data_IF_136101439002
#
_entry.id   IF_136101439002
#
_cell.length_a   1.000
_cell.length_b   1.000
_cell.length_c   1.000
_cell.angle_alpha   90.00
_cell.angle_beta   90.00
_cell.angle_gamma   90.00
#
_symmetry.space_group_name_H-M   'P 1'
#
loop_
_entity.id
_entity.type
_entity.pdbx_description
1 polymer ?
#
# COMPACT_ATOMS: atom_id res chain seq x y z
N UNK A 1 41.61 0.26 34.15
CA UNK A 1 40.30 -1.10 34.41
C UNK A 1 38.97 -0.32 34.56
N UNK A 2 37.95 -0.91 33.31
CA UNK A 2 37.51 -0.45 32.21
C UNK A 2 36.06 -0.72 32.10
N UNK A 3 35.66 0.81 32.16
CA UNK A 3 33.98 1.04 32.34
C UNK A 3 33.72 0.63 30.55
N UNK A 4 32.74 -0.49 30.19
CA UNK A 4 32.21 -1.18 29.38
C UNK A 4 31.05 -1.78 29.43
N UNK A 5 30.30 -1.70 30.36
CA UNK A 5 29.27 -2.60 30.92
C UNK A 5 27.70 -1.68 30.54
N UNK A 6 27.81 -0.69 30.03
CA UNK A 6 26.84 -0.01 29.89
C UNK A 6 26.08 -0.01 28.69
N UNK A 7 26.34 -0.53 27.76
CA UNK A 7 25.83 -0.25 26.36
C UNK A 7 25.33 -1.80 26.22
N UNK A 8 25.23 -2.85 26.81
CA UNK A 8 24.68 -4.04 26.79
C UNK A 8 23.25 -3.84 27.05
N UNK A 9 22.89 -3.10 27.98
CA UNK A 9 21.02 -2.76 28.33
C UNK A 9 20.39 -2.45 27.04
N UNK A 10 20.60 -1.35 25.88
CA UNK A 10 19.85 -1.02 24.34
C UNK A 10 19.70 -2.09 23.61
N UNK A 11 20.27 -3.08 23.60
CA UNK A 11 19.96 -4.02 22.43
C UNK A 11 19.16 -5.18 23.14
N UNK A 12 18.56 -5.15 23.63
CA UNK A 12 17.81 -6.63 24.03
C UNK A 12 16.03 -6.03 24.28
N UNK A 13 16.17 -4.23 23.47
CA UNK A 13 14.72 -4.10 23.49
C UNK A 13 14.09 -3.31 22.18
N UNK A 14 14.65 -4.52 21.15
CA UNK A 14 14.74 -4.44 20.04
C UNK A 14 14.24 -6.39 19.31
N UNK A 15 14.22 -7.08 19.92
CA UNK A 15 13.56 -8.66 19.71
C UNK A 15 12.33 -8.54 20.36
N UNK A 16 11.23 -9.16 19.93
CA UNK A 16 9.94 -9.82 20.69
C UNK A 16 9.05 -8.83 20.67
N UNK A 17 8.71 -7.50 20.05
CA UNK A 17 7.18 -6.79 19.98
C UNK A 17 6.47 -7.34 18.16
N UNK A 18 6.34 -9.02 18.62
CA UNK A 18 5.36 -9.77 17.90
C UNK A 18 4.31 -8.81 18.19
N UNK A 19 3.65 -8.13 17.69
CA UNK A 19 2.26 -7.53 18.30
C UNK A 19 1.32 -8.49 17.61
N UNK A 20 1.23 -9.25 18.92
CA UNK A 20 -0.32 -9.76 19.47
C UNK A 20 -1.37 -9.25 19.13
N UNK A 21 -1.97 -8.88 17.90
CA UNK A 21 -3.46 -8.52 17.93
C UNK A 21 -3.96 -9.64 18.51
N UNK A 22 -4.82 -9.50 19.83
CA UNK A 22 -5.28 -10.22 20.60
C UNK A 22 -6.74 -10.43 20.01
N UNK A 23 -6.73 -11.57 19.39
CA UNK A 23 -8.01 -12.05 18.24
C UNK A 23 -9.41 -12.24 19.32
N UNK A 24 -9.65 -10.94 19.57
CA UNK A 24 -11.25 -10.57 19.85
C UNK A 24 -12.22 -9.67 18.90
N UNK A 25 -12.80 -10.64 18.07
CA UNK A 25 -13.15 -9.97 16.73
C UNK A 25 -14.35 -10.98 16.59
N UNK A 26 -15.00 -10.97 17.16
CA UNK A 26 -16.63 -11.66 16.94
C UNK A 26 -16.86 -11.22 15.82
N UNK A 27 -17.51 -11.78 14.59
CA UNK A 27 -18.00 -11.32 13.17
C UNK A 27 -18.10 -10.61 12.11
N UNK A 28 -16.47 -11.19 11.90
CA UNK A 28 -15.89 -10.61 10.45
C UNK A 28 -15.04 -11.77 10.43
N UNK A 29 -15.07 -12.51 9.37
CA UNK A 29 -13.83 -13.59 8.72
C UNK A 29 -12.54 -12.94 8.03
N UNK A 30 -11.57 -12.11 8.98
CA UNK A 30 -10.38 -11.45 8.58
C UNK A 30 -9.70 -12.57 7.75
N UNK A 31 -9.56 -12.29 6.46
CA UNK A 31 -8.42 -13.21 5.93
C UNK A 31 -6.95 -12.78 6.25
N UNK A 32 -6.27 -13.51 7.09
CA UNK A 32 -4.99 -12.94 7.08
C UNK A 32 -3.86 -13.03 5.57
N UNK A 33 -3.60 -12.12 5.11
CA UNK A 33 -3.19 -12.88 4.09
C UNK A 33 -1.19 -12.46 4.55
N UNK A 34 -0.55 -13.65 4.54
CA UNK A 34 1.10 -13.86 5.02
C UNK A 34 1.69 -13.35 3.41
N UNK A 35 2.41 -12.04 3.31
CA UNK A 35 3.51 -12.16 1.96
C UNK A 35 4.61 -12.96 2.10
N UNK A 36 4.23 -14.36 2.18
CA UNK A 36 5.11 -15.41 2.04
C UNK A 36 5.66 -15.49 0.20
N UNK A 37 6.92 -15.15 0.22
CA UNK A 37 7.69 -15.89 -0.48
C UNK A 37 7.62 -16.12 -1.96
N UNK A 38 6.81 -15.94 -2.66
CA UNK A 38 6.34 -16.16 -3.83
C UNK A 38 6.16 -14.99 -4.62
N UNK A 39 6.53 -13.55 -4.84
CA UNK A 39 6.73 -12.16 -5.10
C UNK A 39 7.76 -11.46 -5.36
N UNK A 40 8.44 -12.03 -5.97
CA UNK A 40 9.69 -11.50 -7.04
C UNK A 40 8.71 -11.70 -8.72
N UNK A 41 8.66 -10.78 -8.86
CA UNK A 41 7.99 -10.39 -10.38
C UNK A 41 6.72 -10.57 -10.96
N UNK A 42 5.94 -10.04 -9.97
CA UNK A 42 4.55 -9.79 -10.60
C UNK A 42 4.13 -8.57 -11.13
N UNK A 43 3.96 -8.75 -12.03
CA UNK A 43 3.59 -6.98 -12.81
C UNK A 43 1.87 -6.63 -12.29
N UNK A 44 1.78 -5.63 -12.60
CA UNK A 44 0.64 -4.97 -12.50
C UNK A 44 -0.88 -5.40 -13.64
N UNK A 45 -0.56 -5.59 -14.22
CA UNK A 45 -1.29 -6.52 -15.29
C UNK A 45 -1.74 -7.90 -14.73
N UNK A 46 -0.59 -8.96 -14.41
CA UNK A 46 -1.31 -9.94 -13.80
C UNK A 46 -1.88 -9.52 -12.46
N UNK A 47 -1.61 -8.61 -11.68
CA UNK A 47 -2.70 -8.46 -10.54
C UNK A 47 -4.38 -7.66 -11.04
N UNK A 48 -4.36 -7.57 -11.95
CA UNK A 48 -5.66 -6.90 -12.66
C UNK A 48 -5.83 -5.74 -12.73
N UNK A 49 -4.56 -4.67 -13.23
CA UNK A 49 -4.19 -3.89 -13.05
C UNK A 49 -4.70 -3.88 -14.94
N UNK A 50 -5.62 -2.25 -15.32
CA UNK A 50 -5.84 -2.04 -16.24
C UNK A 50 -4.79 -1.25 -16.85
N UNK A 51 -4.50 -1.56 -18.53
CA UNK A 51 -3.79 -0.81 -19.50
C UNK A 51 -3.24 0.36 -18.88
N UNK A 52 -4.25 1.17 -19.18
CA UNK A 52 -3.81 2.53 -18.76
C UNK A 52 -2.72 3.10 -17.69
N UNK A 53 -3.52 2.03 -16.80
CA UNK A 53 -2.59 2.65 -15.59
C UNK A 53 -1.39 2.03 -15.20
N UNK A 54 -0.75 0.29 -16.09
CA UNK A 54 -0.08 -0.22 -16.00
C UNK A 54 0.58 0.62 -16.96
N UNK A 55 0.58 1.12 -17.75
CA UNK A 55 1.35 2.18 -18.72
C UNK A 55 1.98 3.24 -17.62
N UNK A 56 1.00 4.04 -17.55
CA UNK A 56 1.28 5.43 -15.99
C UNK A 56 2.40 4.35 -14.56
N UNK A 57 2.25 3.29 -14.30
CA UNK A 57 3.34 2.57 -13.24
C UNK A 57 4.62 2.30 -14.29
N UNK A 58 4.59 1.61 -15.19
CA UNK A 58 5.62 1.85 -16.18
C UNK A 58 6.37 3.29 -16.64
N UNK A 59 5.74 4.43 -16.77
CA UNK A 59 6.79 5.67 -16.57
C UNK A 59 7.05 6.10 -15.32
N UNK A 60 6.73 5.68 -14.37
CA UNK A 60 7.16 5.71 -12.79
C UNK A 60 7.95 5.10 -12.59
N UNK A 61 8.73 4.17 -13.41
CA UNK A 61 9.94 3.30 -13.30
C UNK A 61 9.20 2.08 -12.74
N UNK A 62 8.07 1.46 -12.41
CA UNK A 62 7.29 0.96 -11.49
C UNK A 62 7.33 -0.75 -12.87
N UNK A 63 7.93 -1.30 -12.64
CA UNK A 63 7.93 -2.86 -13.58
C UNK A 63 7.29 -3.83 -12.88
N UNK A 64 7.43 -3.97 -11.43
CA UNK A 64 7.04 -5.39 -10.73
C UNK A 64 6.27 -4.17 -9.51
N UNK A 65 4.92 -5.02 -9.28
CA UNK A 65 4.60 -4.61 -7.83
C UNK A 65 5.34 -4.91 -6.76
N UNK A 66 5.64 -4.25 -5.46
CA UNK A 66 6.04 -4.43 -4.60
C UNK A 66 5.39 -5.64 -3.55
N UNK A 67 5.50 -6.19 -2.72
CA UNK A 67 5.47 -7.16 -1.49
C UNK A 67 3.64 -7.24 -0.98
N UNK A 68 3.37 -5.63 -0.78
CA UNK A 68 2.22 -5.10 0.18
C UNK A 68 1.61 -4.87 -0.94
N UNK A 69 1.70 -4.58 -2.25
CA UNK A 69 0.78 -4.34 -3.42
C UNK A 69 0.32 -5.82 -4.02
N UNK A 70 1.32 -6.45 -4.15
CA UNK A 70 0.40 -8.11 -4.68
C UNK A 70 0.04 -8.79 -4.15
N UNK A 71 -0.26 -8.57 -2.37
CA UNK A 71 -1.10 -8.75 -1.92
C UNK A 71 -1.98 -8.33 -1.73
N UNK A 72 -2.31 -7.03 -1.99
CA UNK A 72 -3.62 -5.78 -1.29
C UNK A 72 -4.15 -5.56 -3.12
N UNK A 73 -3.99 -5.60 -4.17
CA UNK A 73 -4.03 -5.39 -5.70
C UNK A 73 -5.80 -5.88 -5.81
N UNK A 74 -5.31 -7.59 -5.96
CA UNK A 74 -6.81 -8.31 -6.25
C UNK A 74 -7.29 -8.25 -5.03
N UNK A 75 -7.15 -8.43 -3.82
CA UNK A 75 -8.54 -8.17 -2.95
C UNK A 75 -9.56 -6.66 -3.56
N UNK A 76 -8.85 -5.89 -3.47
CA UNK A 76 -9.12 -3.96 -3.67
C UNK A 76 -10.04 -4.21 -4.80
N UNK A 77 -9.20 -4.79 -5.86
CA UNK A 77 -10.09 -4.51 -7.16
C UNK A 77 -11.35 -5.74 -7.32
N UNK A 78 -10.98 -6.51 -6.07
CA UNK A 78 -12.64 -7.33 -6.35
C UNK A 78 -13.33 -6.19 -5.20
N UNK A 79 -12.80 -5.42 -4.92
CA UNK A 79 -14.14 -4.33 -3.49
C UNK A 79 -14.20 -4.47 -2.29
N UNK A 80 -13.03 -5.52 -1.72
CA UNK A 80 -12.88 -6.10 -0.72
C UNK A 80 -12.31 -4.98 0.59
N UNK A 81 -12.96 -4.93 1.40
CA UNK A 81 -12.22 -3.84 2.97
C UNK A 81 -10.72 -4.65 2.90
N UNK A 82 -9.43 -3.71 3.30
CA UNK A 82 -7.97 -3.60 3.52
C UNK A 82 -7.76 -3.57 4.50
N UNK A 83 -6.66 -4.29 5.21
CA UNK A 83 -6.24 -3.47 6.44
C UNK A 83 -4.77 -3.72 6.16
N UNK A 84 -3.97 -2.97 5.80
CA UNK A 84 -2.40 -3.02 5.03
C UNK A 84 -1.59 -2.71 6.76
N UNK A 85 -0.72 -3.86 7.18
CA UNK A 85 -0.05 -3.20 7.88
C UNK A 85 1.60 -3.68 7.46
N UNK A 86 2.20 -2.48 6.87
CA UNK A 86 3.21 -2.37 6.38
C UNK A 86 4.28 -1.31 6.62
N UNK A 87 5.55 -1.74 6.49
CA UNK A 87 6.51 -0.48 6.80
C UNK A 87 6.58 0.82 5.93
N UNK A 88 7.06 1.97 6.36
CA UNK A 88 7.35 3.09 5.27
C UNK A 88 8.45 2.71 4.27
N UNK A 89 7.72 3.06 2.83
CA UNK A 89 8.47 2.87 1.03
C UNK A 89 8.00 1.64 1.11
N UNK A 90 7.28 0.85 1.25
CA UNK A 90 6.76 -0.42 0.97
C UNK A 90 5.73 -0.58 -0.23
N UNK A 91 5.62 1.07 -0.94
CA UNK A 91 4.47 1.19 -2.03
C UNK A 91 3.06 1.11 -1.53
N UNK A 92 2.39 1.56 -0.53
CA UNK A 92 1.26 1.27 0.49
C UNK A 92 0.55 2.02 -0.39
N UNK A 93 0.58 3.48 -0.73
CA UNK A 93 0.17 4.32 -1.69
C UNK A 93 -0.32 3.92 -3.05
N UNK A 94 0.34 3.65 -3.38
CA UNK A 94 0.04 2.57 -5.00
C UNK A 94 -0.76 1.78 -4.95
N UNK A 95 -0.79 0.69 -3.61
CA UNK A 95 -1.49 -0.19 -3.37
C UNK A 95 -3.19 -0.16 -3.21
N UNK A 96 -3.27 1.02 -2.65
CA UNK A 96 -4.49 1.45 -2.25
C UNK A 96 -5.45 2.53 -3.46
N UNK A 97 -4.02 3.38 -4.10
CA UNK A 97 -4.27 4.65 -5.40
C UNK A 97 -4.63 3.66 -6.89
N UNK A 98 -3.94 2.81 -7.04
CA UNK A 98 -4.63 1.97 -8.19
C UNK A 98 -5.81 1.26 -8.26
N UNK A 99 -6.42 0.62 -7.08
CA UNK A 99 -7.33 0.18 -7.32
C UNK A 99 -8.59 1.51 -7.49
N UNK A 100 -8.30 2.73 -6.63
CA UNK A 100 -9.30 3.63 -6.49
C UNK A 100 -9.25 4.33 -8.06
N UNK A 101 -7.93 4.65 -8.76
CA UNK A 101 -8.49 4.74 -10.15
C UNK A 101 -8.65 3.85 -11.14
N UNK A 102 -8.79 2.61 -11.27
CA UNK A 102 -9.48 1.66 -12.11
C UNK A 102 -10.76 1.83 -11.77
N UNK A 103 -11.32 1.83 -10.76
CA UNK A 103 -12.87 2.03 -9.80
C UNK A 103 -13.52 3.29 -10.91
N UNK A 104 -12.50 4.30 -10.88
CA UNK A 104 -13.00 5.45 -11.43
C UNK A 104 -13.13 5.87 -12.96
N UNK A 105 -11.99 4.94 -13.67
CA UNK A 105 -12.23 4.60 -14.68
C UNK A 105 -13.22 4.14 -15.13
N UNK A 106 -14.15 2.88 -14.66
CA UNK A 106 -14.73 2.42 -14.49
C UNK A 106 -16.05 3.44 -14.89
N UNK A 107 -16.57 3.79 -13.33
CA UNK A 107 -17.45 4.99 -13.06
C UNK A 107 -16.85 6.36 -12.90
N UNK A 108 -16.77 6.77 -13.54
CA UNK A 108 -16.35 8.73 -13.68
C UNK A 108 -17.22 9.37 -12.55
N UNK A 109 -16.54 9.43 -11.37
CA UNK A 109 -17.23 10.82 -10.68
C UNK A 109 -16.92 11.25 -10.05
N UNK A 110 -17.13 12.65 -9.63
CA UNK A 110 -16.94 14.07 -8.74
C UNK A 110 -16.66 13.30 -7.42
N UNK A 111 -15.56 14.08 -6.70
CA UNK A 111 -15.46 13.18 -4.88
C UNK A 111 -15.62 11.77 -5.08
N UNK A 112 -15.11 11.07 -5.63
CA UNK A 112 -14.76 9.42 -5.31
C UNK A 112 -14.33 8.73 -4.26
N UNK A 113 -13.44 9.52 -3.89
CA UNK A 113 -12.22 9.25 -2.92
C UNK A 113 -12.29 10.16 -1.97
N UNK A 114 -11.89 9.39 -0.06
CA UNK A 114 -11.34 10.48 0.89
C UNK A 114 -9.95 9.44 1.63
N UNK A 115 -9.03 10.08 1.16
CA UNK A 115 -7.83 9.63 1.77
C UNK A 115 -7.58 10.49 2.85
N UNK A 116 -7.52 9.70 4.36
CA UNK A 116 -7.34 10.76 5.59
C UNK A 116 -5.71 10.44 5.70
N UNK A 117 -5.04 11.56 6.03
CA UNK A 117 -3.50 11.42 6.83
C UNK A 117 -3.29 12.67 7.97
N UNK A 118 -2.22 11.70 8.62
CA UNK A 118 -1.97 12.62 10.15
C UNK A 118 -1.58 13.99 9.55
N UNK A 119 -0.80 14.41 8.36
CA UNK A 119 0.13 15.80 8.43
C UNK A 119 -0.22 16.16 6.93
N UNK A 120 0.24 17.32 6.93
CA UNK A 120 -0.52 18.27 5.54
C UNK A 120 0.85 17.57 4.65
N UNK A 121 1.94 17.50 4.93
CA UNK A 121 3.25 17.00 4.02
C UNK A 121 2.91 15.45 3.04
N UNK A 122 2.07 14.53 4.19
CA UNK A 122 2.18 13.70 4.23
C UNK A 122 0.95 13.58 2.77
N UNK A 123 -0.20 14.92 2.81
CA UNK A 123 -1.39 14.58 2.20
C UNK A 123 -0.75 15.19 0.23
N UNK A 124 0.19 15.79 0.95
CA UNK A 124 0.92 16.53 -0.84
C UNK A 124 1.68 15.80 -1.40
N UNK A 125 2.15 14.41 -0.71
CA UNK A 125 2.59 13.26 -1.36
C UNK A 125 1.86 12.29 -1.48
N UNK A 126 0.77 12.23 -1.32
CA UNK A 126 0.14 11.22 -1.41
C UNK A 126 -0.54 12.17 -2.89
N UNK A 127 -1.08 13.23 -3.29
CA UNK A 127 -1.46 13.81 -3.62
C UNK A 127 -0.80 14.13 -5.55
N UNK A 128 0.77 13.96 -5.24
CA UNK A 128 1.52 14.22 -6.47
C UNK A 128 1.45 12.14 -6.83
N UNK A 129 1.54 11.52 -6.00
CA UNK A 129 1.65 10.03 -6.34
C UNK A 129 0.09 9.95 -6.98
N UNK A 130 -1.01 10.44 -6.42
CA UNK A 130 -2.21 10.35 -7.36
C UNK A 130 -2.05 10.88 -8.88
N UNK A 131 -1.51 12.49 -8.78
CA UNK A 131 -1.46 12.90 -9.71
C UNK A 131 -0.63 12.42 -11.47
N UNK A 132 0.75 11.80 -10.42
CA UNK A 132 1.64 11.43 -11.48
C UNK A 132 0.80 9.68 -12.32
N UNK A 133 -0.08 9.08 -11.48
CA UNK A 133 -0.83 8.00 -12.52
C UNK A 133 -1.83 8.61 -12.96
N UNK A 134 -2.47 9.47 -12.28
CA UNK A 134 -3.82 9.44 -13.38
C UNK A 134 -3.53 10.66 -14.18
N UNK A 135 -2.83 11.62 -14.73
CA UNK A 135 -2.41 12.06 -15.65
C UNK A 135 -2.84 11.50 -17.19
N UNK A 136 -2.67 10.42 -17.21
CA UNK A 136 -3.04 10.02 -18.81
C UNK A 136 -4.83 10.02 -18.71
N UNK A 137 -5.65 9.96 -17.42
CA UNK A 137 -6.86 10.04 -17.17
C UNK A 137 -7.70 11.05 -17.08
N UNK A 138 -6.76 12.27 -16.53
CA UNK A 138 -7.90 13.49 -16.77
C UNK A 138 -8.34 13.37 -14.83
N UNK A 139 -7.55 12.88 -13.76
CA UNK A 139 -7.57 12.80 -12.78
C UNK A 139 -7.38 14.50 -12.19
N UNK A 140 -8.49 14.86 -11.34
CA UNK A 140 -8.57 15.96 -10.74
C UNK A 140 -8.42 16.10 -9.19
N UNK A 141 -7.12 16.06 -8.59
CA UNK A 141 -6.79 16.39 -6.91
C UNK A 141 -6.87 17.56 -6.62
N UNK A 142 -7.23 17.64 -5.26
CA UNK A 142 -7.80 19.10 -4.87
C UNK A 142 -7.79 18.87 -2.88
#
# INVERSE_FOLDING_TARGET
MSDSSSEDEIQNLRSDKKCEVSDNLENGAIKRIDTGDGVENKTFEMLGVRDVLCEACTRLGWKFATKVQSAALPHALAGKDIIGLAETGSGKTAAFALPILQALLETPQKLFALILTPTRELAFQIGEQFEALGTSIGLLVG
#
